data_IF_732486030441
#
_entry.id   IF_732486030441
#
_cell.length_a   1.000
_cell.length_b   1.000
_cell.length_c   1.000
_cell.angle_alpha   90.00
_cell.angle_beta   90.00
_cell.angle_gamma   90.00
#
_symmetry.space_group_name_H-M   'P 1'
#
loop_
_entity.id
_entity.type
_entity.pdbx_description
1 polymer ?
#
# COMPACT_ATOMS: atom_id res chain seq x y z
N UNK A 1 -5.78 2.45 5.93
CA UNK A 1 -6.76 2.70 4.87
C UNK A 1 -6.28 4.13 4.27
N UNK A 2 -6.68 4.54 5.48
CA UNK A 2 -7.02 6.44 5.54
C UNK A 2 -5.76 6.92 4.90
N UNK A 3 -4.27 6.84 5.35
CA UNK A 3 -3.08 7.35 4.87
C UNK A 3 -2.72 6.82 3.49
N UNK A 4 -3.32 5.90 3.11
CA UNK A 4 -3.25 5.51 1.81
C UNK A 4 -3.78 6.58 0.66
N UNK A 5 -5.15 7.36 1.08
CA UNK A 5 -6.27 7.62 0.17
C UNK A 5 -5.56 9.58 0.88
N UNK A 6 -4.93 9.76 1.51
CA UNK A 6 -4.72 10.98 2.62
C UNK A 6 -6.32 11.58 2.68
N UNK A 7 -7.13 10.64 2.85
CA UNK A 7 -8.74 10.56 3.21
C UNK A 7 -9.24 9.72 4.53
N UNK A 8 -10.43 10.66 5.24
CA UNK A 8 -10.98 9.27 6.31
C UNK A 8 -11.84 8.85 5.49
N UNK A 9 -12.49 7.48 6.03
CA UNK A 9 -13.45 6.69 5.50
C UNK A 9 -14.89 7.79 5.84
N UNK A 10 -14.95 8.49 6.87
CA UNK A 10 -15.97 9.44 6.69
C UNK A 10 -16.32 10.38 5.65
N UNK A 11 -15.37 10.63 5.27
CA UNK A 11 -15.10 11.89 3.33
C UNK A 11 -15.15 10.64 2.39
N UNK A 12 -14.66 10.01 2.52
CA UNK A 12 -14.87 8.88 1.31
C UNK A 12 -16.85 8.27 1.01
N UNK A 13 -17.42 8.06 2.46
CA UNK A 13 -18.40 7.79 2.79
C UNK A 13 -19.48 9.31 1.71
N UNK A 14 -19.16 10.37 2.25
CA UNK A 14 -19.61 11.82 1.85
C UNK A 14 -19.08 11.91 0.29
N UNK A 15 -18.69 11.53 -0.68
CA UNK A 15 -18.04 11.24 -1.84
C UNK A 15 -18.99 10.54 -2.75
N UNK A 16 -19.10 9.52 -2.35
CA UNK A 16 -20.17 8.42 -2.67
C UNK A 16 -21.88 9.14 -3.13
N UNK A 17 -22.06 10.12 -2.58
CA UNK A 17 -23.35 10.64 -2.65
C UNK A 17 -24.79 9.75 -3.26
N UNK A 18 -24.53 8.46 -2.59
CA UNK A 18 -25.73 7.77 -3.09
C UNK A 18 -25.68 6.64 -4.18
N UNK A 19 -24.47 6.85 -4.89
CA UNK A 19 -23.77 6.36 -5.99
C UNK A 19 -23.21 5.33 -6.16
N UNK A 20 -23.58 4.08 -5.62
CA UNK A 20 -23.06 3.14 -5.12
C UNK A 20 -22.59 2.57 -6.17
N UNK A 21 -22.14 2.93 -7.38
CA UNK A 21 -21.57 1.47 -7.89
C UNK A 21 -20.53 2.44 -9.07
N UNK A 22 -20.62 3.68 -9.10
CA UNK A 22 -19.13 3.83 -9.43
C UNK A 22 -18.21 4.17 -8.50
N UNK A 23 -16.39 3.64 -8.76
CA UNK A 23 -15.32 3.68 -8.05
C UNK A 23 -15.49 4.78 -7.75
N UNK A 24 -15.42 5.26 -6.34
CA UNK A 24 -14.94 6.92 -6.08
C UNK A 24 -13.68 7.65 -7.01
N UNK A 25 -13.98 8.71 -7.46
CA UNK A 25 -12.52 8.90 -7.72
C UNK A 25 -11.42 9.06 -7.57
N UNK A 26 -11.66 9.38 -6.10
CA UNK A 26 -10.22 9.24 -4.81
C UNK A 26 -9.85 7.58 -5.28
N UNK A 27 -10.24 6.65 -5.02
CA UNK A 27 -9.55 5.59 -5.26
C UNK A 27 -9.15 5.01 -6.62
N UNK A 28 -9.84 5.83 -7.68
CA UNK A 28 -8.67 5.66 -8.76
C UNK A 28 -7.69 6.30 -8.79
N UNK A 29 -7.39 7.80 -8.11
CA UNK A 29 -5.90 7.98 -7.74
C UNK A 29 -5.25 6.56 -7.50
N UNK A 30 -5.22 5.51 -7.16
CA UNK A 30 -4.80 4.37 -6.55
C UNK A 30 -4.03 3.73 -7.76
N UNK A 31 -4.39 3.66 -8.95
CA UNK A 31 -4.52 2.97 -10.24
C UNK A 31 -3.15 3.35 -10.78
N UNK A 32 -2.21 2.12 -11.05
CA UNK A 32 -1.20 2.51 -11.70
C UNK A 32 0.31 3.05 -10.68
N UNK A 33 -0.07 3.09 -9.41
CA UNK A 33 1.29 3.58 -8.59
C UNK A 33 1.25 2.60 -7.69
N UNK A 34 2.51 2.14 -7.81
CA UNK A 34 3.56 0.93 -7.04
C UNK A 34 3.51 1.34 -5.48
N UNK A 35 3.20 0.16 -4.65
CA UNK A 35 3.17 0.46 -3.19
C UNK A 35 3.99 -0.66 -2.68
N UNK A 36 4.66 -0.32 -1.46
CA UNK A 36 5.42 -1.18 -0.67
C UNK A 36 4.58 -1.43 0.29
N UNK A 37 3.96 -2.65 0.80
CA UNK A 37 3.69 -3.35 1.44
C UNK A 37 4.46 -3.63 2.91
N UNK A 38 3.94 -3.82 4.32
CA UNK A 38 4.70 -4.06 5.23
C UNK A 38 3.49 -5.03 5.64
N UNK A 39 3.99 -6.69 5.43
CA UNK A 39 2.59 -7.79 6.19
C UNK A 39 3.19 -7.84 7.64
N UNK A 40 1.94 -8.58 8.65
CA UNK A 40 2.74 -9.51 9.78
C UNK A 40 1.94 -10.43 9.43
N UNK A 41 2.79 -11.42 9.78
CA UNK A 41 2.36 -12.87 9.86
C UNK A 41 1.81 -12.97 10.88
N UNK A 42 0.86 -14.21 11.28
CA UNK A 42 0.54 -14.69 12.55
C UNK A 42 0.53 -15.97 12.78
N UNK A 43 0.73 -16.82 13.80
CA UNK A 43 0.91 -17.92 13.90
C UNK A 43 -0.34 -18.80 13.15
N UNK A 44 -1.73 -18.34 13.03
CA UNK A 44 -2.05 -18.91 11.93
C UNK A 44 -1.76 -19.30 11.09
N UNK A 45 -1.34 -17.92 10.31
CA UNK A 45 -0.81 -18.05 8.87
C UNK A 45 0.57 -18.90 8.59
N UNK A 46 1.15 -18.48 9.75
CA UNK A 46 2.62 -19.80 9.77
C UNK A 46 1.78 -21.20 10.21
N UNK A 47 1.23 -21.53 10.84
CA UNK A 47 0.92 -22.94 11.12
C UNK A 47 -0.42 -23.64 9.65
N UNK A 48 -1.20 -22.48 9.35
CA UNK A 48 -2.23 -23.51 8.77
C UNK A 48 -1.99 -22.88 7.14
N UNK A 49 -0.49 -22.26 6.44
CA UNK A 49 -0.56 -21.87 5.62
C UNK A 49 -2.12 -20.62 4.83
N UNK A 50 -2.28 -19.88 5.83
CA UNK A 50 -3.52 -19.12 5.61
C UNK A 50 -3.14 -18.01 4.65
N UNK A 51 -3.64 -17.16 3.47
CA UNK A 51 -3.52 -16.53 2.53
C UNK A 51 -3.97 -15.17 2.87
N UNK A 52 -5.02 -15.30 4.28
CA UNK A 52 -5.18 -13.37 4.98
C UNK A 52 -4.08 -12.78 5.88
N UNK A 53 -3.58 -11.70 4.87
CA UNK A 53 -2.26 -10.95 5.66
C UNK A 53 -2.81 -9.53 5.56
N UNK A 54 -2.57 -9.62 7.08
CA UNK A 54 -2.79 -8.00 7.24
C UNK A 54 -1.79 -7.06 7.20
N UNK A 55 -2.02 -6.19 6.36
CA UNK A 55 -1.32 -5.01 5.20
C UNK A 55 -0.96 -4.16 7.23
N UNK A 56 0.24 -3.36 7.69
CA UNK A 56 0.24 -3.43 9.02
C UNK A 56 1.21 -1.64 8.59
N UNK A 57 1.77 -1.52 7.49
CA UNK A 57 2.11 -0.28 6.63
C UNK A 57 2.34 -0.48 5.33
N UNK A 58 1.93 1.10 4.86
CA UNK A 58 1.97 1.14 3.36
C UNK A 58 2.78 2.30 3.13
N UNK A 59 3.62 1.84 2.33
CA UNK A 59 4.64 3.06 2.02
C UNK A 59 4.79 3.35 0.41
N UNK A 60 5.07 4.80 -0.01
CA UNK A 60 5.10 4.99 -1.27
C UNK A 60 6.89 5.27 -1.93
N UNK A 61 6.92 4.39 -2.83
CA UNK A 61 7.91 4.72 -3.58
C UNK A 61 8.81 5.43 -3.53
N UNK A 62 10.11 5.62 -2.76
CA UNK A 62 11.30 6.51 -3.23
C UNK A 62 12.09 6.50 -4.58
N UNK A 63 12.18 7.05 -5.74
CA UNK A 63 13.23 6.59 -6.59
C UNK A 63 14.51 7.38 -6.05
N UNK A 64 14.73 8.28 -5.13
CA UNK A 64 16.05 8.62 -4.70
C UNK A 64 16.53 7.15 -4.34
N UNK A 65 15.59 6.89 -2.74
CA UNK A 65 15.91 5.86 -1.88
C UNK A 65 16.25 4.57 -2.64
N UNK A 66 15.22 4.26 -3.90
CA UNK A 66 15.86 3.28 -4.76
C UNK A 66 17.61 3.21 -5.34
N UNK A 67 17.26 4.48 -5.56
CA UNK A 67 18.64 4.88 -6.60
C UNK A 67 19.96 4.24 -6.12
N UNK A 68 19.98 5.05 -4.41
CA UNK A 68 21.24 4.95 -3.62
C UNK A 68 21.19 3.41 -2.87
N UNK A 69 20.06 2.88 -3.21
CA UNK A 69 20.27 1.58 -2.62
C UNK A 69 20.93 0.71 -3.85
N UNK A 70 20.34 0.87 -5.17
CA UNK A 70 21.46 0.23 -6.33
C UNK A 70 22.64 0.48 -6.32
N UNK A 71 23.55 1.78 -6.14
CA UNK A 71 24.55 2.37 -6.43
C UNK A 71 25.29 1.78 -5.26
N UNK A 72 24.91 1.75 -3.82
CA UNK A 72 25.42 0.98 -2.68
C UNK A 72 25.60 -0.50 -3.03
N UNK A 73 24.43 -1.04 -3.44
CA UNK A 73 24.94 -2.68 -3.63
C UNK A 73 25.69 -3.30 -5.37
N UNK A 74 26.06 -2.11 -5.97
CA UNK A 74 27.12 -2.11 -6.83
C UNK A 74 28.52 -2.20 -5.84
N UNK A 75 28.62 -1.16 -5.21
CA UNK A 75 29.98 -1.38 -4.26
C UNK A 75 30.32 -2.05 -3.81
N UNK A 76 29.22 -2.83 -3.30
CA UNK A 76 29.44 -3.98 -2.07
C UNK A 76 30.36 -5.63 -2.72
N UNK A 77 29.46 -5.21 -4.20
CA UNK A 77 30.34 -6.78 -5.03
C UNK A 77 31.78 -6.35 -5.68
N UNK A 78 32.27 -4.86 -5.95
CA UNK A 78 33.69 -4.85 -6.32
C UNK A 78 34.61 -4.93 -4.72
#
# INVERSE_FOLDING_TARGET
AARLLNTSTSKLLDTLDGKSEAVPKIIQQLYGKRLIFRFKLIDNNLTFGTQNYAVKRTFVLDDRLELLYLDNKAEEKN
#
